data_IF_143575732941
#
_entry.id   IF_143575732941
#
_cell.length_a   1.000
_cell.length_b   1.000
_cell.length_c   1.000
_cell.angle_alpha   90.00
_cell.angle_beta   90.00
_cell.angle_gamma   90.00
#
_symmetry.space_group_name_H-M   'P 1'
#
loop_
_entity.id
_entity.type
_entity.pdbx_description
1 polymer ?
#
# COMPACT_ATOMS: atom_id res chain seq x y z
N UNK A 1 20.30 13.93 -3.65
CA UNK A 1 19.36 14.16 -2.37
C UNK A 1 17.99 13.80 -1.93
N UNK A 2 17.13 14.57 -2.96
CA UNK A 2 15.54 14.74 -2.60
C UNK A 2 14.92 13.53 -3.03
N UNK A 3 15.46 12.70 -4.32
CA UNK A 3 15.13 11.52 -4.95
C UNK A 3 15.37 10.59 -3.53
N UNK A 4 16.22 10.36 -3.11
CA UNK A 4 16.38 9.53 -1.88
C UNK A 4 15.39 9.54 -0.41
N UNK A 5 14.93 11.12 -0.57
CA UNK A 5 14.01 11.17 0.75
C UNK A 5 13.10 10.78 0.75
N UNK A 6 12.48 11.54 -0.95
CA UNK A 6 11.35 11.11 -1.80
C UNK A 6 11.27 9.58 -1.70
N UNK A 7 12.23 8.75 -1.88
CA UNK A 7 11.95 7.35 -2.16
C UNK A 7 11.89 6.45 -1.06
N UNK A 8 12.29 7.06 0.01
CA UNK A 8 12.57 6.65 1.63
C UNK A 8 10.90 6.90 2.31
N UNK A 9 10.53 7.91 1.70
CA UNK A 9 9.09 8.55 2.47
C UNK A 9 8.11 7.24 2.06
N UNK A 10 8.32 7.28 0.50
CA UNK A 10 7.31 6.19 -0.07
C UNK A 10 7.49 5.01 0.35
N UNK A 11 8.90 4.93 0.71
CA UNK A 11 9.06 2.71 1.04
C UNK A 11 8.38 2.94 2.19
N UNK A 12 8.28 3.87 3.20
CA UNK A 12 8.32 3.61 4.64
C UNK A 12 6.78 4.27 4.67
N UNK A 13 6.05 4.80 3.71
CA UNK A 13 4.20 4.62 4.25
C UNK A 13 3.89 3.53 3.34
N UNK A 14 4.92 2.81 2.52
CA UNK A 14 4.35 1.21 2.30
C UNK A 14 4.44 -0.13 3.56
N UNK A 15 5.37 0.45 4.25
CA UNK A 15 5.87 -0.57 4.99
C UNK A 15 4.66 -0.05 6.25
N UNK A 16 4.04 0.92 6.44
CA UNK A 16 3.47 1.07 7.01
C UNK A 16 1.88 0.72 6.83
N UNK A 17 1.33 0.85 5.82
CA UNK A 17 0.57 0.16 5.04
C UNK A 17 -0.07 -0.87 5.73
N UNK A 18 1.33 -2.41 5.40
CA UNK A 18 1.62 -3.38 5.43
C UNK A 18 1.20 -4.07 7.26
N UNK A 19 1.98 -2.99 8.05
CA UNK A 19 1.68 -2.86 9.32
C UNK A 19 0.27 -2.81 10.19
N UNK A 20 -0.93 -2.10 9.19
CA UNK A 20 -2.26 -1.85 9.19
C UNK A 20 -2.88 -2.79 9.07
N UNK A 21 -2.67 -3.87 7.45
CA UNK A 21 -3.38 -4.84 7.01
C UNK A 21 -2.66 -5.58 7.54
N UNK A 22 -1.43 -5.80 8.47
CA UNK A 22 -1.28 -7.20 9.43
C UNK A 22 -2.00 -7.13 10.66
N UNK A 23 -1.95 -6.02 11.46
CA UNK A 23 -3.19 -5.99 12.50
C UNK A 23 -4.43 -6.04 12.01
N UNK A 24 -4.93 -5.96 11.16
CA UNK A 24 -6.44 -5.71 10.57
C UNK A 24 -6.64 -7.23 9.80
N UNK A 25 -5.57 -7.75 9.41
CA UNK A 25 -5.42 -9.28 9.17
C UNK A 25 -5.78 -10.46 10.52
N UNK A 26 -4.85 -10.01 11.49
CA UNK A 26 -5.24 -10.65 13.12
C UNK A 26 -6.45 -10.70 13.39
N UNK A 27 -6.96 -9.44 13.23
CA UNK A 27 -8.83 -9.11 13.77
C UNK A 27 -9.71 -9.78 12.68
N UNK A 28 -9.34 -9.77 11.66
CA UNK A 28 -10.14 -10.62 10.73
C UNK A 28 -10.10 -12.04 11.10
N UNK A 29 -9.01 -12.47 11.40
CA UNK A 29 -8.81 -13.49 11.45
C UNK A 29 -9.53 -14.41 12.82
N UNK A 30 -9.23 -13.79 13.95
CA UNK A 30 -10.15 -13.80 14.92
C UNK A 30 -11.59 -13.55 14.65
N UNK A 31 -11.99 -13.13 14.01
CA UNK A 31 -13.58 -13.33 13.18
C UNK A 31 -14.10 -14.17 12.63
N UNK A 32 -13.23 -15.18 12.13
CA UNK A 32 -13.35 -16.06 11.33
C UNK A 32 -13.66 -15.64 10.22
N UNK A 33 -12.58 -14.74 9.05
CA UNK A 33 -12.57 -14.55 8.20
C UNK A 33 -11.52 -15.48 7.82
N UNK A 34 -12.08 -16.14 6.21
CA UNK A 34 -11.12 -17.23 5.17
C UNK A 34 -10.46 -16.41 4.07
N UNK A 35 -9.16 -16.52 4.10
CA UNK A 35 -7.75 -15.96 3.27
C UNK A 35 -8.22 -16.72 1.98
N UNK A 36 -8.56 -15.41 0.97
CA UNK A 36 -8.39 -16.16 -0.39
C UNK A 36 -7.21 -15.85 -1.56
N UNK A 37 -7.02 -16.89 -2.55
CA UNK A 37 -5.86 -15.83 -3.20
C UNK A 37 -4.16 -16.37 -3.00
N UNK A 38 -4.33 -16.87 -1.62
CA UNK A 38 -2.86 -17.16 -0.76
C UNK A 38 -1.70 -17.18 -1.72
N UNK A 39 -2.18 -17.84 -3.21
CA UNK A 39 -0.88 -18.18 -3.98
C UNK A 39 -0.22 -17.25 -4.99
N UNK A 40 -1.22 -15.86 -5.13
CA UNK A 40 -0.94 -14.57 -5.48
C UNK A 40 -0.69 -14.40 -5.26
N UNK A 41 -0.76 -13.52 -4.25
CA UNK A 41 -0.03 -12.42 -2.94
C UNK A 41 1.32 -12.50 -3.15
N UNK A 42 2.66 -13.90 -3.38
CA UNK A 42 3.92 -13.63 -3.45
C UNK A 42 4.10 -13.06 -4.46
N UNK A 43 3.71 -13.34 -5.53
CA UNK A 43 3.70 -12.44 -6.67
C UNK A 43 3.38 -10.75 -6.83
N UNK A 44 2.17 -10.20 -5.99
CA UNK A 44 2.43 -8.73 -5.92
C UNK A 44 3.02 -8.25 -5.04
N UNK A 45 3.50 -9.16 -4.55
CA UNK A 45 4.97 -8.66 -3.01
C UNK A 45 6.34 -8.63 -4.00
N UNK A 46 6.54 -9.31 -4.95
CA UNK A 46 7.63 -9.32 -5.41
C UNK A 46 7.40 -8.35 -7.04
N UNK A 47 6.04 -8.20 -7.47
CA UNK A 47 6.02 -7.02 -8.77
C UNK A 47 6.39 -5.49 -7.52
N UNK A 48 6.02 -5.20 -6.54
CA UNK A 48 6.14 -4.13 -5.84
C UNK A 48 7.47 -3.79 -4.99
N UNK A 49 8.32 -4.72 -4.88
CA UNK A 49 9.82 -4.96 -4.52
C UNK A 49 10.51 -4.44 -5.60
N UNK A 50 10.30 -5.44 -6.87
CA UNK A 50 11.10 -4.98 -8.17
C UNK A 50 10.54 -3.88 -8.76
N UNK A 51 9.70 -3.15 -8.48
CA UNK A 51 9.25 -1.35 -8.65
C UNK A 51 10.01 -0.87 -8.15
N UNK A 52 10.11 -0.62 -6.80
CA UNK A 52 10.93 0.12 -6.00
C UNK A 52 12.49 -0.25 -6.16
N UNK A 53 13.05 -1.60 -6.74
CA UNK A 53 14.60 -1.63 -7.27
C UNK A 53 14.25 -0.70 -8.58
N UNK A 54 13.45 -1.24 -9.59
CA UNK A 54 13.76 -0.51 -10.57
C UNK A 54 13.69 0.98 -10.53
N UNK A 55 12.96 1.70 -9.68
CA UNK A 55 13.06 3.10 -9.86
C UNK A 55 14.48 3.51 -9.42
N UNK A 56 15.11 2.57 -8.23
CA UNK A 56 16.32 3.13 -7.41
C UNK A 56 17.32 3.30 -8.91
N UNK A 57 17.65 1.78 -9.55
CA UNK A 57 18.23 2.09 -10.42
C UNK A 57 18.58 2.47 -11.54
N UNK A 58 16.99 2.99 -12.22
CA UNK A 58 16.74 3.70 -13.41
C UNK A 58 17.20 5.49 -12.72
N UNK A 59 17.29 5.60 -11.83
CA UNK A 59 17.85 7.36 -11.14
C UNK A 59 19.55 6.76 -11.08
N UNK A 60 19.70 5.48 -10.60
CA UNK A 60 21.63 6.12 -10.71
C UNK A 60 22.03 5.93 -12.04
N UNK A 61 21.58 5.14 -12.79
CA UNK A 61 21.83 5.10 -14.47
C UNK A 61 22.09 6.54 -14.66
N UNK A 62 20.60 7.22 -14.41
CA UNK A 62 20.32 8.58 -14.87
C UNK A 62 19.73 9.20 -14.28
N UNK A 63 19.88 10.61 -13.84
CA UNK A 63 19.99 11.23 -12.76
C UNK A 63 18.89 12.49 -13.60
N UNK A 64 17.51 12.43 -13.07
CA UNK A 64 16.66 13.30 -13.33
C UNK A 64 16.77 14.86 -12.27
N UNK A 65 17.07 16.31 -13.05
CA UNK A 65 17.49 16.81 -12.42
C UNK A 65 16.56 18.20 -12.01
N UNK A 66 15.34 17.70 -12.59
CA UNK A 66 13.99 18.43 -12.02
C UNK A 66 12.82 17.38 -12.01
N UNK A 67 11.62 17.34 -10.84
CA UNK A 67 10.72 17.12 -10.76
C UNK A 67 9.07 18.33 -11.17
N UNK A 68 8.34 18.04 -11.52
CA UNK A 68 7.07 18.90 -11.77
C UNK A 68 6.22 19.09 -10.29
N UNK A 69 6.52 20.13 -9.76
CA UNK A 69 5.79 20.59 -8.24
C UNK A 69 3.84 20.24 -8.74
N UNK A 70 3.52 20.39 -9.34
CA UNK A 70 2.12 20.00 -9.98
C UNK A 70 1.54 18.57 -9.68
N UNK A 71 2.76 17.90 -9.94
CA UNK A 71 3.14 16.18 -10.03
C UNK A 71 2.93 15.53 -8.20
N UNK A 72 3.47 16.52 -7.49
CA UNK A 72 4.23 16.41 -6.59
C UNK A 72 2.95 16.65 -5.67
N UNK A 73 2.24 17.49 -5.84
CA UNK A 73 1.10 18.00 -5.10
C UNK A 73 0.21 17.39 -5.53
N UNK A 74 -0.17 16.95 -6.60
CA UNK A 74 -1.08 16.03 -7.07
C UNK A 74 -1.28 14.54 -6.27
N UNK A 75 0.08 14.03 -6.24
CA UNK A 75 0.35 12.75 -5.75
C UNK A 75 0.19 12.69 -4.15
N UNK A 76 0.45 13.93 -3.30
CA UNK A 76 0.50 14.10 -1.82
C UNK A 76 -1.33 14.42 -1.40
N UNK A 77 -1.77 14.81 -2.88
CA UNK A 77 -3.73 14.56 -2.54
C UNK A 77 -3.90 13.37 -2.44
N UNK A 78 -3.68 12.46 -3.69
CA UNK A 78 -3.90 11.21 -3.59
C UNK A 78 -3.30 10.14 -2.54
N UNK A 79 -1.90 10.53 -1.64
CA UNK A 79 -1.53 9.96 -0.40
C UNK A 79 -2.98 10.19 0.50
N UNK A 80 -3.19 11.39 1.04
CA UNK A 80 -4.32 11.76 1.89
C UNK A 80 -5.98 11.28 1.43
N UNK A 81 -6.43 10.95 0.25
CA UNK A 81 -7.15 10.17 -0.19
C UNK A 81 -7.51 8.96 0.23
N UNK A 82 -5.99 7.91 -0.27
CA UNK A 82 -6.17 6.95 0.12
C UNK A 82 -6.06 6.44 1.66
N UNK A 83 -5.22 7.34 2.32
CA UNK A 83 -5.76 7.30 3.87
C UNK A 83 -6.97 8.10 4.38
N UNK A 84 -7.64 8.49 3.50
CA UNK A 84 -9.18 8.68 3.88
C UNK A 84 -9.90 7.15 3.40
N UNK A 85 -9.53 6.44 2.24
CA UNK A 85 -10.51 5.16 2.09
C UNK A 85 -9.46 4.35 3.38
N UNK A 86 -8.75 4.19 3.78
CA UNK A 86 -7.81 3.19 4.92
C UNK A 86 -8.61 3.30 5.93
N UNK A 87 -9.23 4.58 6.52
CA UNK A 87 -9.73 4.86 7.44
C UNK A 87 -11.12 4.61 7.33
N UNK A 88 -11.61 4.66 6.43
CA UNK A 88 -13.11 4.48 5.98
C UNK A 88 -13.40 2.92 5.72
N UNK A 89 -12.66 2.15 5.28
CA UNK A 89 -12.84 0.79 5.38
C UNK A 89 -11.99 0.66 7.11
N UNK A 90 -11.53 0.95 7.90
CA UNK A 90 -11.11 0.61 8.70
C UNK A 90 -10.44 -0.57 8.92
N UNK A 91 -11.25 -1.44 9.82
CA UNK A 91 -10.81 -3.08 10.47
C UNK A 91 -10.82 -4.24 8.73
N UNK A 92 -11.91 -3.79 8.21
CA UNK A 92 -11.86 -4.15 7.12
C UNK A 92 -10.88 -3.83 5.93
N UNK A 93 -9.67 -3.10 5.84
CA UNK A 93 -9.06 -2.73 5.00
C UNK A 93 -7.90 -3.57 5.37
N UNK A 94 -7.41 -4.78 4.05
CA UNK A 94 -6.34 -5.60 3.99
C UNK A 94 -5.73 -5.10 2.48
N UNK A 95 -4.50 -5.56 2.50
CA UNK A 95 -3.53 -6.01 1.27
C UNK A 95 -4.06 -7.52 0.60
N UNK A 96 -4.62 -8.43 1.48
CA UNK A 96 -4.64 -9.98 1.06
C UNK A 96 -6.63 -9.97 1.10
N UNK A 97 -6.81 -10.63 0.22
CA UNK A 97 -8.15 -10.73 0.15
C UNK A 97 -8.64 -11.93 1.63
N UNK A 98 -9.79 -10.70 2.48
CA UNK A 98 -10.49 -11.62 3.12
C UNK A 98 -11.80 -11.57 3.28
N UNK A 99 -12.47 -12.83 3.03
CA UNK A 99 -13.97 -12.73 3.46
C UNK A 99 -14.64 -13.34 4.72
N UNK A 100 -15.22 -12.24 5.56
CA UNK A 100 -16.02 -12.62 6.42
C UNK A 100 -17.49 -13.46 6.37
N UNK A 101 -17.70 -14.57 6.50
CA UNK A 101 -18.81 -15.44 5.98
C UNK A 101 -20.17 -14.97 6.30
N UNK A 102 -20.17 -14.69 7.88
CA UNK A 102 -21.44 -13.93 8.55
C UNK A 102 -21.38 -12.19 8.63
N UNK A 103 -20.61 -11.28 7.73
CA UNK A 103 -20.52 -9.99 8.26
C UNK A 103 -21.45 -9.34 7.45
N UNK A 104 -22.60 -9.10 7.95
CA UNK A 104 -23.48 -7.78 7.52
C UNK A 104 -23.11 -6.69 6.02
N UNK A 105 -23.10 -7.22 4.98
CA UNK A 105 -22.59 -6.47 3.96
C UNK A 105 -23.04 -5.33 4.39
N UNK A 106 -22.15 -3.95 4.52
CA UNK A 106 -22.05 -2.57 4.53
C UNK A 106 -22.93 -2.24 3.60
N UNK A 107 -24.61 -2.39 3.76
CA UNK A 107 -25.33 -1.28 2.74
C UNK A 107 -24.84 0.31 3.74
N UNK A 108 -24.29 0.94 2.93
CA UNK A 108 -24.57 2.24 2.91
C UNK A 108 -24.94 3.00 1.30
#
# INVERSE_FOLDING_TARGET
>A
MIFILFISFVILLRIAELFVARRNEKWMLQNGAVEYGKRHYPFIVALHSLFFVSLIVEYSMQQTPSFSLAILLAYLLLIAFKVWIIASLGKFWNTKIFRIQNAPLITK
#
